data_IF_446715573475
#
_entry.id   IF_446715573475
#
_cell.length_a   1.000
_cell.length_b   1.000
_cell.length_c   1.000
_cell.angle_alpha   90.00
_cell.angle_beta   90.00
_cell.angle_gamma   90.00
#
_symmetry.space_group_name_H-M   'P 1'
#
loop_
_entity.id
_entity.type
_entity.pdbx_description
1 polymer ?
#
# COMPACT_ATOMS: atom_id res chain seq x y z
N UNK A 1 7.47 7.70 22.48
CA UNK A 1 6.07 7.09 22.50
C UNK A 1 5.45 7.94 24.12
N UNK A 2 4.32 7.82 23.95
CA UNK A 2 3.84 8.40 25.44
C UNK A 2 3.04 7.70 26.52
N UNK A 3 3.12 6.76 25.68
CA UNK A 3 2.56 5.61 26.72
C UNK A 3 2.88 4.24 25.89
N UNK A 4 3.18 3.13 27.02
CA UNK A 4 2.76 1.46 26.61
C UNK A 4 1.81 0.31 27.22
N UNK A 5 1.34 -0.24 26.91
CA UNK A 5 0.25 -1.43 27.50
C UNK A 5 0.85 -2.36 26.53
N UNK A 6 0.29 -3.36 27.65
CA UNK A 6 0.98 -5.05 27.23
C UNK A 6 0.25 -5.92 27.82
N UNK A 7 0.27 -7.10 27.58
CA UNK A 7 -0.25 -8.58 27.53
C UNK A 7 0.37 -9.16 27.45
N UNK A 8 0.92 -10.22 28.41
CA UNK A 8 1.34 -11.74 28.39
C UNK A 8 0.35 -12.61 28.40
N UNK A 9 0.66 -13.26 27.46
CA UNK A 9 -0.39 -14.82 27.04
C UNK A 9 0.18 -15.76 27.00
N UNK A 10 -0.50 -17.04 27.51
CA UNK A 10 0.43 -18.42 27.55
C UNK A 10 -0.12 -18.92 26.50
N UNK A 11 0.81 -20.28 26.75
CA UNK A 11 0.36 -21.09 25.49
C UNK A 11 -1.63 -21.64 25.55
N UNK A 12 -2.22 -21.51 26.63
CA UNK A 12 -3.19 -21.66 26.47
C UNK A 12 -4.50 -20.98 26.35
N UNK A 13 -3.81 -19.36 25.85
CA UNK A 13 -4.26 -18.21 25.83
C UNK A 13 -5.01 -17.50 26.57
N UNK A 14 -4.69 -18.02 28.04
CA UNK A 14 -4.82 -16.99 29.18
C UNK A 14 -4.21 -15.62 29.48
N UNK A 15 -4.76 -14.41 29.36
CA UNK A 15 -4.07 -13.35 29.93
C UNK A 15 -3.43 -13.41 31.36
N UNK A 16 -2.35 -13.45 31.38
CA UNK A 16 -1.36 -13.80 32.37
C UNK A 16 -1.22 -12.64 33.21
N UNK A 17 -0.92 -11.18 32.87
CA UNK A 17 -0.11 -10.06 33.39
C UNK A 17 -0.86 -9.53 32.10
N UNK A 18 -1.12 -8.12 32.33
CA UNK A 18 -1.24 -6.90 31.89
C UNK A 18 -0.26 -5.61 32.28
N UNK A 19 0.40 -5.27 31.36
CA UNK A 19 1.35 -3.91 31.33
C UNK A 19 0.92 -2.50 31.32
N UNK A 20 0.71 -1.85 32.30
CA UNK A 20 0.46 -0.67 31.54
C UNK A 20 1.20 0.73 32.45
N UNK A 21 2.03 1.00 31.46
CA UNK A 21 3.52 1.43 32.03
C UNK A 21 3.65 2.78 31.15
N UNK A 22 3.78 3.95 32.08
CA UNK A 22 4.59 5.41 31.31
C UNK A 22 6.03 4.98 30.98
N UNK A 23 6.69 5.37 30.04
CA UNK A 23 7.77 5.22 29.71
C UNK A 23 9.25 6.30 30.36
N UNK A 24 8.07 7.35 31.10
CA UNK A 24 8.74 8.27 32.06
C UNK A 24 9.69 7.84 33.63
N UNK A 25 8.71 5.99 33.52
CA UNK A 25 8.81 6.00 34.93
C UNK A 25 9.67 4.28 34.54
N UNK A 26 10.05 4.06 33.44
CA UNK A 26 10.91 2.83 33.08
C UNK A 26 12.51 3.04 33.28
N UNK A 27 13.34 2.33 33.80
CA UNK A 27 14.64 2.58 33.67
C UNK A 27 15.39 2.28 32.25
N UNK A 28 16.32 3.28 32.41
CA UNK A 28 16.88 3.48 31.07
C UNK A 28 17.09 1.97 30.08
N UNK A 29 17.98 0.68 30.48
CA UNK A 29 17.77 -0.17 29.67
C UNK A 29 16.77 -1.26 29.87
N UNK A 30 15.77 -0.67 30.21
CA UNK A 30 14.25 -1.49 30.15
C UNK A 30 13.80 -0.38 29.04
N UNK A 31 14.15 0.92 28.93
CA UNK A 31 13.02 1.81 27.53
C UNK A 31 13.35 1.14 26.53
N UNK A 32 15.19 1.37 26.45
CA UNK A 32 16.00 0.97 25.86
C UNK A 32 14.81 -0.20 24.74
N UNK A 33 15.18 -1.29 25.43
CA UNK A 33 14.45 -2.89 24.76
C UNK A 33 13.26 -2.39 24.44
N UNK A 34 12.46 -1.97 24.92
CA UNK A 34 10.81 -1.71 23.94
C UNK A 34 11.00 -0.71 22.80
N UNK A 35 12.00 0.33 22.57
CA UNK A 35 11.92 1.01 21.57
C UNK A 35 12.73 0.01 20.72
N UNK A 36 13.82 -1.01 20.77
CA UNK A 36 14.38 -1.90 20.03
C UNK A 36 12.79 -2.58 19.42
N UNK A 37 12.29 -3.44 20.05
CA UNK A 37 10.61 -3.95 19.99
C UNK A 37 10.56 -3.03 18.95
N UNK A 38 9.49 -1.62 19.41
CA UNK A 38 8.92 -0.50 18.63
C UNK A 38 9.54 -0.73 16.64
N UNK A 39 11.30 -0.10 17.24
CA UNK A 39 11.87 -0.20 16.12
C UNK A 39 11.74 -1.10 15.18
N UNK A 40 12.45 -2.37 15.45
CA UNK A 40 12.27 -3.71 14.67
C UNK A 40 10.43 -3.73 13.81
N UNK A 41 9.58 -4.17 14.37
CA UNK A 41 8.58 -3.85 14.07
C UNK A 41 8.01 -2.61 12.86
N UNK A 42 8.60 -1.63 12.86
CA UNK A 42 8.78 -0.77 11.88
C UNK A 42 9.61 -1.20 10.42
N UNK A 43 10.62 -2.24 11.07
CA UNK A 43 11.92 -2.43 10.14
C UNK A 43 11.53 -3.11 9.04
N UNK A 44 11.45 -3.40 7.44
CA UNK A 44 11.58 -4.35 6.70
C UNK A 44 11.49 -2.99 5.15
N UNK A 45 11.09 -4.00 4.33
CA UNK A 45 10.78 -3.73 3.09
C UNK A 45 9.14 -3.66 2.34
N UNK A 46 8.16 -2.09 2.24
CA UNK A 46 7.23 -2.34 1.69
C UNK A 46 7.24 -3.78 0.60
N UNK A 47 5.74 -4.01 0.56
CA UNK A 47 5.45 -5.10 -0.56
C UNK A 47 6.26 -6.86 0.31
N UNK A 48 7.14 -6.68 1.22
CA UNK A 48 7.96 -7.82 1.94
C UNK A 48 7.87 -8.18 2.90
N UNK A 49 8.40 -7.76 3.96
CA UNK A 49 7.95 -7.92 5.50
C UNK A 49 7.34 -6.50 5.97
N UNK A 50 6.59 -5.84 5.24
CA UNK A 50 5.97 -4.47 5.09
C UNK A 50 4.69 -4.28 4.28
N UNK A 51 3.67 -4.87 4.87
CA UNK A 51 2.14 -4.93 4.12
C UNK A 51 1.56 -3.79 4.33
N UNK A 52 1.39 -3.23 3.47
CA UNK A 52 0.35 -2.07 3.21
C UNK A 52 -1.46 -2.57 3.27
N UNK A 53 -2.21 -2.92 4.33
CA UNK A 53 -3.25 -3.18 4.15
C UNK A 53 -4.51 -2.20 4.67
N UNK A 54 -5.68 -2.50 3.96
CA UNK A 54 -6.54 -1.10 3.95
C UNK A 54 -8.04 -2.11 4.46
N UNK A 55 -8.90 -1.13 5.31
CA UNK A 55 -10.07 -1.56 5.44
C UNK A 55 -10.88 -1.49 4.63
N UNK A 56 -12.27 -2.54 4.58
CA UNK A 56 -13.37 -2.51 3.49
C UNK A 56 -14.17 -1.53 4.26
N UNK A 57 -14.81 -1.01 3.52
CA UNK A 57 -16.08 0.62 3.97
C UNK A 57 -16.80 -0.42 5.20
N UNK A 58 -17.16 -1.77 4.79
CA UNK A 58 -17.92 -2.13 6.28
C UNK A 58 -17.23 -2.05 7.41
N UNK A 59 -15.80 -2.24 7.60
CA UNK A 59 -14.96 -1.55 8.47
C UNK A 59 -14.88 -0.53 9.50
N UNK A 60 -15.03 0.34 8.10
CA UNK A 60 -15.19 1.84 8.86
C UNK A 60 -16.73 2.15 8.98
N UNK A 61 -17.63 1.39 9.11
CA UNK A 61 -18.93 1.72 9.80
C UNK A 61 -18.89 1.77 11.23
N UNK A 62 -19.72 2.11 11.97
CA UNK A 62 -20.22 2.46 13.73
C UNK A 62 -19.91 0.81 14.01
N UNK A 63 -19.35 0.39 14.78
CA UNK A 63 -18.93 -1.52 15.60
C UNK A 63 -17.81 -1.94 14.67
N UNK A 64 -17.71 -1.18 13.87
CA UNK A 64 -16.44 -2.47 13.09
C UNK A 64 -14.66 -1.97 13.51
N UNK A 65 -14.13 -2.51 12.81
CA UNK A 65 -12.42 -2.57 13.38
C UNK A 65 -11.82 -1.42 12.99
N UNK A 66 -11.88 -0.84 11.90
CA UNK A 66 -11.50 0.53 11.84
C UNK A 66 -11.79 2.13 13.22
N UNK A 67 -12.89 1.61 13.17
CA UNK A 67 -13.64 2.60 14.25
C UNK A 67 -13.03 2.34 15.27
N UNK A 68 -13.04 0.91 15.66
CA UNK A 68 -12.15 0.33 17.41
C UNK A 68 -10.95 1.23 17.24
N UNK A 69 -10.43 0.66 16.33
CA UNK A 69 -8.84 1.46 16.52
C UNK A 69 -8.81 2.62 16.55
N UNK A 70 -9.42 3.39 15.99
CA UNK A 70 -9.79 5.13 16.44
C UNK A 70 -9.94 5.43 17.15
N UNK A 71 -10.91 4.99 18.18
CA UNK A 71 -11.09 5.16 19.75
C UNK A 71 -10.44 4.23 20.35
N UNK A 72 -9.45 3.52 19.78
CA UNK A 72 -8.34 3.07 20.71
C UNK A 72 -7.35 3.94 20.86
N UNK A 73 -7.39 4.37 19.91
CA UNK A 73 -5.79 5.25 18.90
C UNK A 73 -6.03 7.40 20.33
N UNK A 74 -7.94 7.60 20.19
CA UNK A 74 -8.04 8.47 20.84
C UNK A 74 -8.40 8.70 22.13
N UNK A 75 -8.19 7.22 22.88
CA UNK A 75 -8.34 6.66 24.10
C UNK A 75 -6.76 7.18 24.72
N UNK A 76 -5.90 7.33 24.01
CA UNK A 76 -4.65 7.30 24.34
C UNK A 76 -4.50 6.21 25.16
N UNK A 77 -4.76 4.78 24.93
CA UNK A 77 -4.07 4.22 25.31
C UNK A 77 -4.94 4.09 27.03
N UNK A 78 -5.53 4.89 27.27
CA UNK A 78 -6.33 4.89 28.82
C UNK A 78 -7.38 3.93 29.39
N UNK A 79 -8.15 3.34 28.57
CA UNK A 79 -9.11 2.62 28.44
C UNK A 79 -9.24 1.61 28.30
N UNK A 80 -9.09 0.61 29.74
CA UNK A 80 -8.87 -0.56 30.35
C UNK A 80 -9.99 -1.17 29.53
N UNK A 81 -11.39 -0.87 29.10
CA UNK A 81 -12.05 -2.02 28.58
C UNK A 81 -11.66 -2.02 26.86
N UNK A 82 -11.80 -0.94 26.02
CA UNK A 82 -10.87 -1.18 24.94
C UNK A 82 -9.71 -1.73 24.89
N UNK A 83 -8.68 -1.44 25.82
CA UNK A 83 -7.59 -2.50 25.60
C UNK A 83 -8.08 -3.86 25.73
N UNK A 84 -8.56 -4.51 26.67
CA UNK A 84 -9.07 -6.01 26.66
C UNK A 84 -9.39 -5.83 25.59
N UNK A 85 -10.57 -5.64 25.33
CA UNK A 85 -11.15 -5.92 23.73
C UNK A 85 -9.78 -5.67 22.77
N UNK A 86 -8.96 -5.37 22.55
CA UNK A 86 -8.00 -5.28 21.79
C UNK A 86 -7.31 -6.59 22.12
N UNK A 87 -7.05 -6.58 23.00
CA UNK A 87 -5.95 -7.84 23.64
C UNK A 87 -7.44 -9.45 23.41
N UNK A 88 -8.46 -9.29 23.02
CA UNK A 88 -8.99 -10.52 22.94
C UNK A 88 -9.11 -10.85 21.65
N UNK A 89 -9.32 -9.85 20.51
CA UNK A 89 -9.07 -9.59 19.63
C UNK A 89 -7.84 -10.49 18.40
N UNK A 90 -7.01 -10.48 19.06
CA UNK A 90 -5.36 -10.63 19.38
C UNK A 90 -5.59 -12.05 19.67
N UNK A 91 -5.40 -12.17 20.31
CA UNK A 91 -5.70 -13.72 20.96
C UNK A 91 -6.45 -14.79 20.04
N UNK A 92 -7.63 -13.95 19.65
CA UNK A 92 -9.02 -14.82 19.09
C UNK A 92 -8.52 -14.79 17.53
N UNK A 93 -7.56 -14.49 17.22
CA UNK A 93 -7.20 -14.50 15.69
C UNK A 93 -5.52 -14.55 15.61
N UNK A 94 -4.62 -14.36 16.35
CA UNK A 94 -3.18 -15.10 16.51
C UNK A 94 -2.79 -16.44 16.55
N UNK A 95 -2.66 -17.01 15.55
CA UNK A 95 -2.88 -18.42 16.13
C UNK A 95 -1.23 -19.12 15.70
N UNK A 96 -0.86 -19.02 17.08
CA UNK A 96 0.61 -19.32 17.56
C UNK A 96 0.58 -20.36 18.72
N UNK A 97 1.62 -21.30 18.64
CA UNK A 97 2.09 -22.40 19.45
C UNK A 97 3.13 -21.69 20.28
N UNK A 98 2.56 -21.20 21.58
CA UNK A 98 3.49 -20.62 22.66
C UNK A 98 2.70 -19.63 23.81
N UNK A 99 3.94 -19.02 24.35
CA UNK A 99 3.66 -17.59 24.76
C UNK A 99 3.95 -16.69 24.02
N UNK A 100 3.48 -15.27 24.15
CA UNK A 100 3.53 -14.11 23.42
C UNK A 100 3.43 -13.29 24.50
N UNK A 101 3.96 -11.95 24.17
CA UNK A 101 3.80 -10.91 24.68
C UNK A 101 3.26 -10.26 23.90
N UNK A 102 1.73 -9.46 23.67
CA UNK A 102 0.97 -8.02 23.14
C UNK A 102 1.73 -6.66 23.37
N UNK A 103 2.29 -5.89 22.79
CA UNK A 103 2.99 -4.71 23.23
C UNK A 103 1.90 -4.03 22.21
N UNK A 104 1.60 -2.68 22.83
CA UNK A 104 0.95 -1.69 22.01
C UNK A 104 1.29 -0.33 22.46
N UNK A 105 2.15 0.52 22.02
CA UNK A 105 2.64 1.81 21.95
C UNK A 105 1.71 3.05 21.54
N UNK A 106 1.30 4.14 22.22
CA UNK A 106 0.64 5.38 21.20
C UNK A 106 1.71 6.01 21.69
N UNK A 107 2.13 7.11 20.21
CA UNK A 107 2.48 8.40 19.90
C UNK A 107 1.95 9.61 19.34
N UNK A 108 2.39 10.45 19.18
CA UNK A 108 2.18 11.33 18.83
C UNK A 108 3.32 11.92 18.23
N UNK A 109 4.02 12.37 16.41
CA UNK A 109 4.57 12.88 16.09
C UNK A 109 4.29 14.86 15.54
N UNK A 110 4.96 15.79 15.47
CA UNK A 110 4.65 16.62 14.81
C UNK A 110 5.67 16.91 13.50
N UNK A 111 4.50 16.84 12.19
CA UNK A 111 4.76 16.79 11.15
C UNK A 111 5.03 18.67 10.84
N UNK A 112 6.24 18.54 10.81
CA UNK A 112 6.58 20.07 10.29
C UNK A 112 6.31 20.21 8.82
N UNK A 113 5.42 20.47 8.12
CA UNK A 113 5.08 21.31 6.89
C UNK A 113 5.85 22.22 6.39
N UNK A 114 6.79 22.01 5.63
CA UNK A 114 7.80 23.06 4.64
C UNK A 114 7.05 23.60 3.14
N UNK A 115 6.88 24.79 3.79
CA UNK A 115 6.70 25.61 2.44
C UNK A 115 7.22 25.61 1.13
N UNK A 116 6.77 25.96 -0.12
CA UNK A 116 7.85 25.96 -0.92
C UNK A 116 8.88 26.84 -1.29
N UNK A 117 8.32 27.86 -0.46
CA UNK A 117 9.81 28.92 0.41
C UNK A 117 10.97 28.86 0.74
N UNK A 118 10.93 27.47 1.54
CA UNK A 118 11.62 27.27 2.81
C UNK A 118 11.15 27.98 4.21
N UNK A 119 10.44 28.50 4.34
CA UNK A 119 10.47 29.21 5.74
C UNK A 119 9.43 28.39 5.88
N UNK A 120 9.57 28.05 7.72
CA UNK A 120 8.87 28.02 8.58
C UNK A 120 7.42 28.31 8.90
N UNK A 121 6.51 28.26 8.39
CA UNK A 121 5.45 28.33 9.20
C UNK A 121 5.03 28.09 10.60
N UNK A 122 4.77 28.83 11.34
CA UNK A 122 4.57 28.47 12.45
C UNK A 122 3.37 28.01 13.06
N UNK A 123 2.33 27.67 12.46
CA UNK A 123 1.13 27.50 11.95
C UNK A 123 0.66 26.52 11.81
N UNK A 124 0.82 25.33 10.77
CA UNK A 124 0.77 24.38 10.95
C UNK A 124 1.19 22.88 10.71
N UNK A 125 1.39 22.77 12.26
CA UNK A 125 0.81 21.25 12.58
C UNK A 125 0.49 20.42 12.33
N UNK A 126 0.66 19.56 11.60
CA UNK A 126 -0.05 18.32 11.72
C UNK A 126 0.71 17.62 12.42
N UNK A 127 -0.57 16.93 13.44
CA UNK A 127 -0.10 15.62 14.30
C UNK A 127 -0.27 14.57 14.12
N UNK A 128 0.66 13.86 13.58
CA UNK A 128 0.77 12.40 13.51
C UNK A 128 0.86 11.16 14.93
N UNK A 129 -0.67 11.40 14.78
CA UNK A 129 -1.09 10.69 16.25
C UNK A 129 -0.95 8.95 15.76
N UNK A 130 -0.68 7.94 16.66
CA UNK A 130 -0.78 6.50 16.00
C UNK A 130 -0.54 5.36 17.15
N UNK A 131 -0.78 4.58 17.14
CA UNK A 131 -0.77 2.91 17.42
C UNK A 131 0.43 2.10 17.11
N UNK A 132 1.23 1.54 17.66
CA UNK A 132 2.16 0.85 16.95
C UNK A 132 1.80 -0.48 17.98
N UNK A 133 1.51 -1.93 17.40
CA UNK A 133 1.31 -2.91 17.61
C UNK A 133 2.26 -3.84 17.69
N UNK A 134 2.90 -4.21 18.73
CA UNK A 134 3.91 -5.92 18.18
C UNK A 134 3.86 -7.11 18.94
N UNK A 135 3.50 -8.26 18.47
CA UNK A 135 3.68 -9.71 18.97
C UNK A 135 4.94 -10.23 19.01
N UNK A 136 5.15 -10.84 20.23
CA UNK A 136 6.73 -11.25 20.44
C UNK A 136 6.39 -12.52 21.26
N UNK A 137 6.86 -13.21 20.41
CA UNK A 137 7.21 -14.69 21.09
C UNK A 137 8.08 -14.69 22.23
N UNK A 138 7.60 -15.37 23.16
CA UNK A 138 8.27 -15.85 24.53
C UNK A 138 8.29 -17.71 25.00
N UNK A 139 9.93 -17.31 25.04
CA UNK A 139 10.74 -18.79 24.46
C UNK A 139 11.42 -19.11 26.28
N UNK A 140 11.59 -20.27 26.31
CA UNK A 140 11.92 -20.58 27.88
C UNK A 140 13.61 -20.93 27.45
N UNK A 141 14.43 -20.11 28.18
CA UNK A 141 15.95 -20.40 27.36
C UNK A 141 16.68 -21.65 28.21
N UNK A 142 17.27 -22.39 26.94
CA UNK A 142 17.99 -23.40 27.04
C UNK A 142 19.21 -23.81 28.85
N UNK A 143 19.04 -24.31 29.66
CA UNK A 143 20.01 -24.59 30.58
C UNK A 143 21.49 -24.28 30.11
N UNK A 144 22.29 -23.16 30.45
CA UNK A 144 23.72 -23.21 30.61
C UNK A 144 24.37 -22.85 31.66
N UNK A 145 25.19 -23.54 31.30
CA UNK A 145 26.79 -23.17 32.47
C UNK A 145 27.02 -21.44 32.05
N UNK A 146 27.00 -20.60 33.24
CA UNK A 146 27.65 -19.51 33.18
C UNK A 146 28.59 -19.11 34.74
N UNK A 147 28.93 -18.00 34.37
CA UNK A 147 29.74 -17.47 35.87
C UNK A 147 29.08 -16.79 36.47
N UNK A 148 28.99 -17.18 37.74
CA UNK A 148 28.58 -16.55 38.35
C UNK A 148 29.77 -15.60 39.81
N UNK A 149 30.08 -14.40 39.38
CA UNK A 149 31.02 -13.22 40.06
C UNK A 149 30.33 -13.03 41.36
N UNK A 150 29.47 -13.09 41.88
CA UNK A 150 29.15 -13.22 43.68
C UNK A 150 29.76 -14.16 44.36
N UNK A 151 29.34 -15.44 43.00
CA UNK A 151 30.14 -16.88 43.62
C UNK A 151 31.53 -17.59 43.65
N UNK A 152 31.94 -16.18 42.12
CA UNK A 152 33.18 -17.04 41.42
C UNK A 152 33.47 -18.55 41.27
N UNK A 153 32.47 -19.04 40.73
CA UNK A 153 31.99 -20.32 40.26
C UNK A 153 31.63 -20.56 39.18
N UNK A 154 31.10 -21.39 38.24
CA UNK A 154 30.87 -22.10 36.90
C UNK A 154 29.37 -23.02 38.07
N UNK A 155 27.95 -22.29 37.62
CA UNK A 155 26.79 -22.64 37.63
C UNK A 155 26.15 -22.82 36.48
N UNK A 156 24.94 -23.76 36.90
CA UNK A 156 23.90 -23.77 35.90
C UNK A 156 23.07 -22.31 36.34
N UNK A 157 22.55 -22.24 34.82
CA UNK A 157 21.58 -20.51 34.95
C UNK A 157 21.07 -20.66 34.77
N UNK A 158 19.78 -20.37 35.40
CA UNK A 158 18.47 -20.62 35.62
C UNK A 158 17.43 -20.56 34.46
N UNK A 159 16.64 -21.27 33.89
CA UNK A 159 15.83 -21.19 33.09
C UNK A 159 14.62 -19.97 32.60
N UNK A 160 14.90 -19.24 32.62
CA UNK A 160 14.28 -17.56 32.28
C UNK A 160 13.36 -17.65 30.82
N UNK A 161 12.18 -17.24 30.73
CA UNK A 161 11.36 -16.64 29.97
C UNK A 161 11.96 -15.50 29.24
N UNK A 162 12.04 -15.19 28.13
CA UNK A 162 12.49 -14.11 27.50
C UNK A 162 11.88 -13.82 25.78
N UNK A 163 11.52 -12.79 26.15
CA UNK A 163 10.90 -11.84 25.10
C UNK A 163 11.85 -12.09 23.57
N UNK A 164 11.09 -12.47 22.61
CA UNK A 164 12.35 -12.42 21.38
C UNK A 164 12.27 -11.48 20.67
N UNK A 165 12.42 -11.36 19.49
CA UNK A 165 12.15 -10.12 18.37
C UNK A 165 10.02 -10.51 17.76
N UNK A 166 10.02 -8.99 17.50
CA UNK A 166 8.38 -9.02 17.41
C UNK A 166 8.57 -10.22 15.61
N UNK A 167 7.33 -11.10 16.35
CA UNK A 167 7.36 -12.10 15.14
C UNK A 167 6.43 -11.56 13.88
N UNK A 168 4.99 -10.52 14.78
CA UNK A 168 4.24 -9.90 13.45
C UNK A 168 3.54 -8.35 14.23
N UNK A 169 3.22 -7.53 13.53
CA UNK A 169 2.53 -6.13 14.48
C UNK A 169 1.72 -5.05 13.67
N UNK A 170 2.01 -4.45 13.73
CA UNK A 170 1.41 -3.31 13.04
C UNK A 170 1.45 -2.00 13.33
N UNK A 171 1.32 -0.88 12.66
CA UNK A 171 1.02 0.66 12.81
C UNK A 171 -0.34 1.42 11.98
N UNK A 172 -1.15 2.00 13.07
CA UNK A 172 -2.43 2.59 12.49
C UNK A 172 -2.23 3.63 12.84
N UNK A 173 -2.85 5.04 12.40
CA UNK A 173 -2.51 4.18 11.06
C UNK A 173 -1.84 4.22 9.73
N UNK A 174 -1.79 4.25 8.77
CA UNK A 174 -0.88 3.81 7.98
C UNK A 174 -0.59 5.16 7.42
N UNK A 175 1.24 5.17 7.67
CA UNK A 175 1.93 6.62 7.75
C UNK A 175 2.32 6.44 6.02
N UNK A 176 2.47 7.62 5.04
CA UNK A 176 2.68 7.28 3.80
C UNK A 176 3.76 8.40 3.45
N UNK A 177 4.83 8.63 2.79
CA UNK A 177 5.56 10.03 2.55
C UNK A 177 4.89 11.51 2.62
N UNK A 178 3.63 11.39 2.62
CA UNK A 178 2.57 12.58 2.05
C UNK A 178 1.69 13.07 2.96
N UNK A 179 1.02 11.71 3.66
CA UNK A 179 -0.08 11.85 4.91
C UNK A 179 -0.30 10.84 5.29
N UNK A 180 -1.27 10.94 6.49
CA UNK A 180 -1.70 9.63 7.30
C UNK A 180 -2.96 9.10 6.83
N UNK A 181 -3.03 7.75 6.40
CA UNK A 181 -4.08 7.41 6.08
C UNK A 181 -5.02 6.23 6.90
N UNK A 182 -5.91 6.77 7.10
CA UNK A 182 -6.67 6.45 8.62
C UNK A 182 -7.23 5.08 7.79
N UNK A 183 -7.41 4.84 6.62
CA UNK A 183 -8.07 3.56 6.00
C UNK A 183 -7.13 2.49 5.92
N UNK A 184 -6.22 2.67 6.20
CA UNK A 184 -5.05 1.55 5.75
C UNK A 184 -4.40 1.11 7.15
N UNK A 185 -3.75 -0.05 7.01
CA UNK A 185 -2.59 -0.05 8.50
C UNK A 185 -1.14 -0.77 7.83
N UNK A 186 -0.35 -0.25 8.27
CA UNK A 186 0.81 -1.06 7.62
C UNK A 186 1.27 -2.09 9.01
N UNK A 187 1.29 -3.10 8.26
CA UNK A 187 1.18 -4.59 8.62
C UNK A 187 2.92 -5.08 8.92
N UNK A 188 3.52 -5.53 9.57
CA UNK A 188 4.78 -5.90 9.63
C UNK A 188 4.56 -7.50 9.97
N UNK A 189 5.20 -8.30 9.00
CA UNK A 189 5.80 -9.84 9.11
C UNK A 189 6.94 -10.12 9.73
N UNK A 190 7.71 -11.04 10.29
CA UNK A 190 8.75 -11.52 10.27
C UNK A 190 9.07 -12.85 9.10
N UNK A 191 8.16 -13.33 9.06
CA UNK A 191 8.39 -14.38 8.00
C UNK A 191 6.80 -14.24 6.94
N UNK A 192 7.65 -13.94 5.62
CA UNK A 192 7.26 -13.54 4.62
C UNK A 192 6.13 -14.94 3.96
N UNK A 193 6.38 -16.51 4.42
CA UNK A 193 6.16 -17.24 4.07
C UNK A 193 4.45 -18.08 4.80
N UNK A 194 4.87 -16.92 6.14
CA UNK A 194 3.52 -17.46 6.72
C UNK A 194 3.26 -15.62 7.82
N UNK A 195 2.49 -15.12 6.59
CA UNK A 195 2.36 -13.66 7.27
C UNK A 195 0.70 -13.58 8.38
N UNK A 196 0.37 -14.49 8.91
CA UNK A 196 -0.43 -14.29 9.63
C UNK A 196 -1.77 -13.90 9.51
N UNK A 197 -2.43 -14.31 7.99
CA UNK A 197 -3.45 -14.07 7.61
C UNK A 197 -4.33 -13.70 8.21
N UNK A 198 -4.96 -14.90 9.21
CA UNK A 198 -6.09 -15.03 10.16
C UNK A 198 -5.74 -13.62 10.77
N UNK A 199 -4.50 -12.78 11.66
CA UNK A 199 -4.79 -11.59 12.37
C UNK A 199 -5.11 -10.70 11.40
N UNK A 200 -4.55 -10.71 10.15
CA UNK A 200 -4.98 -9.63 9.17
C UNK A 200 -6.55 -9.41 8.89
N UNK A 201 -7.52 -10.46 8.72
CA UNK A 201 -8.50 -10.41 8.22
C UNK A 201 -9.27 -10.44 9.66
N UNK A 202 -9.53 -11.29 10.27
CA UNK A 202 -10.68 -11.72 11.65
C UNK A 202 -9.76 -10.91 12.58
N UNK A 203 -8.77 -10.60 12.61
CA UNK A 203 -8.19 -9.96 14.02
C UNK A 203 -8.32 -8.34 13.29
N UNK A 204 -7.73 -7.86 12.14
CA UNK A 204 -7.98 -6.42 12.23
C UNK A 204 -8.95 -6.12 11.19
N UNK A 205 -9.71 -6.97 10.62
CA UNK A 205 -11.01 -7.21 9.78
C UNK A 205 -9.90 -6.13 8.04
N UNK A 206 -8.85 -6.61 7.51
CA UNK A 206 -8.19 -5.78 6.74
C UNK A 206 -8.33 -6.17 5.62
N UNK A 207 -8.15 -6.07 4.71
CA UNK A 207 -7.57 -7.12 3.60
C UNK A 207 -5.84 -6.78 2.78
N UNK A 208 -5.12 -7.23 1.93
CA UNK A 208 -4.09 -6.91 1.65
C UNK A 208 -4.34 -5.67 0.72
N UNK A 209 -3.84 -4.68 0.27
CA UNK A 209 -3.85 -3.61 -1.12
C UNK A 209 -3.31 -4.34 -1.98
N UNK A 210 -3.70 -4.33 -2.96
CA UNK A 210 -3.06 -4.77 -4.52
C UNK A 210 -1.98 -3.97 -4.67
N UNK A 211 -0.85 -4.57 -4.86
CA UNK A 211 0.15 -3.23 -5.48
C UNK A 211 -0.09 -3.12 -6.64
N UNK A 212 0.42 -1.92 -7.26
CA UNK A 212 0.70 -1.17 -8.49
C UNK A 212 0.89 -2.09 -9.58
N UNK A 213 1.92 -3.13 -9.21
CA UNK A 213 2.14 -4.42 -10.33
C UNK A 213 1.11 -5.29 -10.65
N UNK A 214 0.38 -5.84 -9.23
CA UNK A 214 -0.56 -6.63 -9.23
C UNK A 214 -2.25 -5.78 -10.12
N UNK A 215 -1.81 -4.21 -9.79
CA UNK A 215 -3.63 -3.75 -10.20
C UNK A 215 -3.38 -3.52 -11.66
N UNK A 216 -1.47 -3.34 -12.08
CA UNK A 216 -1.38 -3.27 -13.78
C UNK A 216 -1.86 -4.54 -14.30
N UNK A 217 -1.36 -6.14 -13.64
CA UNK A 217 -1.70 -6.94 -14.69
C UNK A 217 -3.33 -7.14 -14.40
N UNK A 218 -4.23 -7.19 -13.24
CA UNK A 218 -4.88 -7.25 -13.51
C UNK A 218 -6.03 -6.13 -14.19
N UNK A 219 -5.91 -5.07 -14.42
CA UNK A 219 -6.10 -4.33 -15.64
C UNK A 219 -5.83 -4.81 -17.04
N UNK A 220 -4.58 -5.38 -16.92
CA UNK A 220 -4.00 -5.95 -18.53
C UNK A 220 -4.57 -7.04 -18.51
N UNK A 221 -5.20 -8.15 -17.42
CA UNK A 221 -6.46 -9.10 -18.02
C UNK A 221 -7.61 -8.64 -18.56
N UNK A 222 -8.27 -7.69 -17.61
CA UNK A 222 -9.36 -7.11 -18.44
C UNK A 222 -9.65 -6.53 -19.35
N UNK A 223 -7.97 -5.80 -19.96
CA UNK A 223 -8.20 -5.51 -21.25
C UNK A 223 -8.36 -6.74 -21.73
N UNK A 224 -7.82 -8.11 -21.87
CA UNK A 224 -7.12 -9.00 -22.64
C UNK A 224 -8.84 -9.30 -22.79
N UNK A 225 -9.42 -9.63 -22.11
CA UNK A 225 -10.84 -10.90 -21.54
C UNK A 225 -11.96 -10.19 -22.68
N UNK A 226 -11.97 -8.69 -22.50
CA UNK A 226 -13.05 -7.85 -22.92
C UNK A 226 -12.41 -7.54 -24.70
N UNK A 227 -11.69 -7.24 -25.04
CA UNK A 227 -11.62 -6.85 -26.46
C UNK A 227 -10.87 -8.20 -27.42
N UNK A 228 -10.70 -9.35 -26.89
CA UNK A 228 -10.74 -10.14 -27.60
C UNK A 228 -9.77 -11.01 -28.03
N UNK A 229 -9.32 -12.05 -28.89
CA UNK A 229 -8.23 -13.29 -29.12
C UNK A 229 -7.56 -12.71 -30.47
N UNK A 230 -7.68 -11.59 -31.29
CA UNK A 230 -6.98 -10.99 -32.32
C UNK A 230 -5.66 -10.58 -31.94
N UNK A 231 -4.04 -11.01 -31.83
CA UNK A 231 -3.13 -10.86 -31.51
C UNK A 231 -2.66 -9.35 -31.92
N UNK A 232 -2.58 -8.91 -32.74
CA UNK A 232 -2.30 -7.80 -33.74
C UNK A 232 -3.37 -6.31 -33.61
N UNK A 233 -4.37 -6.91 -33.22
CA UNK A 233 -5.98 -5.90 -33.09
C UNK A 233 -5.92 -5.73 -31.69
N UNK A 234 -5.54 -6.49 -30.47
CA UNK A 234 -5.31 -6.32 -29.59
C UNK A 234 -4.57 -5.64 -28.78
N UNK A 235 -3.41 -5.91 -29.05
CA UNK A 235 -2.12 -5.16 -28.58
C UNK A 235 -2.26 -3.56 -28.83
N UNK A 236 -3.09 -3.27 -30.39
CA UNK A 236 -3.44 -2.10 -30.44
C UNK A 236 -4.16 -1.23 -29.68
N UNK A 237 -5.52 -1.98 -29.73
CA UNK A 237 -6.42 -1.54 -28.57
C UNK A 237 -6.02 -1.42 -27.11
N UNK A 238 -5.33 -2.17 -26.53
CA UNK A 238 -4.59 -2.15 -25.59
C UNK A 238 -3.61 -1.29 -25.26
N UNK A 239 -2.95 -0.71 -26.00
CA UNK A 239 -2.18 0.19 -26.11
C UNK A 239 -2.80 1.57 -25.97
N UNK A 240 -3.59 1.84 -27.23
CA UNK A 240 -4.73 2.64 -26.90
C UNK A 240 -5.37 3.32 -25.37
N UNK A 241 -5.95 2.06 -24.92
CA UNK A 241 -6.38 2.11 -23.32
C UNK A 241 -5.81 3.10 -22.93
N UNK A 242 -4.22 2.56 -22.61
CA UNK A 242 -3.43 3.21 -22.04
C UNK A 242 -3.09 4.57 -22.13
N UNK A 243 -3.11 4.58 -23.32
CA UNK A 243 -2.65 6.14 -23.81
C UNK A 243 -3.68 7.02 -23.65
N UNK A 244 -5.16 6.68 -23.72
CA UNK A 244 -6.33 7.31 -23.15
C UNK A 244 -6.38 7.94 -21.61
N UNK A 245 -5.89 6.53 -20.81
CA UNK A 245 -6.24 7.36 -19.62
C UNK A 245 -4.60 7.89 -19.36
N UNK A 246 -3.72 7.35 -20.23
CA UNK A 246 -2.39 8.72 -19.67
C UNK A 246 -2.65 10.33 -19.86
N UNK A 247 -3.45 10.16 -21.20
CA UNK A 247 -4.03 11.89 -21.56
C UNK A 247 -4.78 12.17 -20.25
N UNK A 248 -5.66 11.45 -19.65
CA UNK A 248 -6.09 12.31 -18.69
C UNK A 248 -5.67 12.50 -17.37
N UNK A 249 -4.26 11.67 -17.12
CA UNK A 249 -2.99 12.22 -16.13
C UNK A 249 -2.39 13.83 -16.45
N UNK A 250 -2.41 13.54 -17.85
CA UNK A 250 -1.45 14.87 -18.36
C UNK A 250 -2.41 16.26 -18.53
N UNK A 251 -4.01 16.00 -18.33
CA UNK A 251 -4.85 16.93 -18.84
C UNK A 251 -5.09 17.45 -17.36
N UNK A 252 -4.81 16.62 -16.27
CA UNK A 252 -5.40 16.88 -14.54
C UNK A 252 -3.83 17.42 -14.39
N UNK A 253 -2.95 17.30 -14.80
CA UNK A 253 -1.25 17.72 -14.63
C UNK A 253 -1.35 19.74 -14.77
N UNK A 254 -2.00 20.00 -16.26
CA UNK A 254 -2.00 20.75 -16.96
C UNK A 254 -2.97 21.90 -16.28
N UNK A 255 -4.01 21.26 -15.73
CA UNK A 255 -5.41 21.76 -15.03
C UNK A 255 -4.12 23.16 -13.80
N UNK A 256 -3.45 22.54 -13.02
CA UNK A 256 -3.19 22.86 -11.76
C UNK A 256 -1.81 22.52 -11.25
N UNK A 257 -1.13 23.64 -12.08
CA UNK A 257 0.70 22.87 -11.71
C UNK A 257 1.17 23.46 -10.51
N UNK A 258 0.48 23.94 -9.65
CA UNK A 258 0.78 24.92 -8.37
C UNK A 258 0.25 23.58 -7.35
N UNK A 259 -0.90 23.42 -7.74
CA UNK A 259 -1.39 22.24 -6.77
C UNK A 259 -0.24 20.43 -6.85
N UNK A 260 0.16 19.79 -5.59
CA UNK A 260 0.61 18.88 -5.49
C UNK A 260 -0.45 17.77 -6.01
N UNK A 261 0.07 17.25 -7.10
CA UNK A 261 -0.81 16.42 -7.94
C UNK A 261 -1.53 15.23 -7.04
N UNK A 262 -2.74 15.71 -6.60
CA UNK A 262 -3.73 14.62 -6.61
C UNK A 262 -3.73 13.75 -7.25
N UNK A 263 -3.98 12.54 -7.05
CA UNK A 263 -3.73 11.18 -7.58
C UNK A 263 -5.16 10.97 -8.43
N UNK A 264 -5.27 10.84 -10.16
CA UNK A 264 -6.50 10.49 -10.57
C UNK A 264 -6.98 9.26 -10.19
N UNK A 265 -8.37 9.03 -9.69
CA UNK A 265 -9.04 7.92 -9.57
C UNK A 265 -9.37 7.45 -10.76
N UNK A 266 -9.86 6.37 -10.94
CA UNK A 266 -10.48 6.00 -11.53
C UNK A 266 -11.81 5.60 -11.41
N UNK A 267 -12.64 6.13 -12.78
CA UNK A 267 -13.97 6.11 -12.12
C UNK A 267 -14.64 6.27 -13.65
N UNK A 268 -16.28 5.43 -13.26
CA UNK A 268 -17.04 5.05 -14.75
C UNK A 268 -17.02 6.25 -15.45
N UNK A 269 -16.77 6.81 -15.23
CA UNK A 269 -16.91 8.12 -16.60
C UNK A 269 -15.41 8.45 -17.01
N UNK A 270 -14.44 8.21 -16.39
CA UNK A 270 -13.26 8.31 -16.70
C UNK A 270 -13.20 6.91 -17.97
N UNK A 271 -13.20 5.68 -17.19
CA UNK A 271 -13.25 4.71 -18.02
C UNK A 271 -13.92 4.66 -19.39
N UNK A 272 -15.52 4.82 -19.44
CA UNK A 272 -16.25 5.02 -20.52
C UNK A 272 -15.79 6.38 -21.65
N UNK A 273 -15.57 7.46 -20.96
CA UNK A 273 -14.90 8.25 -21.94
C UNK A 273 -13.75 7.52 -23.26
N UNK A 274 -12.68 6.95 -22.56
CA UNK A 274 -11.64 6.65 -22.51
C UNK A 274 -12.28 5.24 -23.86
N UNK A 275 -13.02 4.67 -23.35
CA UNK A 275 -13.29 3.64 -24.09
C UNK A 275 -14.36 4.01 -25.76
N UNK A 276 -15.40 5.19 -25.39
CA UNK A 276 -15.95 5.59 -26.62
C UNK A 276 -14.99 6.50 -27.58
N UNK A 277 -13.48 6.51 -27.04
CA UNK A 277 -12.28 7.34 -28.15
C UNK A 277 -12.31 5.88 -28.98
N UNK A 278 -12.14 4.83 -28.38
CA UNK A 278 -11.24 3.32 -29.10
C UNK A 278 -12.61 2.92 -29.91
N UNK A 279 -13.36 3.71 -29.70
CA UNK A 279 -14.83 3.03 -30.31
C UNK A 279 -15.29 1.42 -30.23
N UNK A 280 -15.32 1.41 -29.02
CA UNK A 280 -15.72 -0.26 -28.29
C UNK A 280 -17.37 -0.05 -28.63
N UNK A 281 -18.42 -0.93 -28.68
CA UNK A 281 -19.61 -1.05 -29.08
C UNK A 281 -19.77 -1.02 -27.20
N UNK A 282 -21.47 -0.66 -26.66
CA UNK A 282 -21.66 -0.65 -25.70
C UNK A 282 -21.87 -2.04 -24.54
N UNK A 283 -21.91 -3.16 -25.69
CA UNK A 283 -21.53 -4.18 -24.61
C UNK A 283 -20.66 -4.56 -24.43
N UNK A 284 -19.44 -4.42 -24.80
CA UNK A 284 -18.29 -4.28 -24.52
C UNK A 284 -17.95 -3.48 -23.12
N UNK A 285 -18.01 -2.31 -23.74
CA UNK A 285 -18.03 -1.23 -22.70
C UNK A 285 -18.34 -1.44 -21.38
N UNK A 286 -19.74 -1.74 -21.34
CA UNK A 286 -20.43 -2.05 -19.99
C UNK A 286 -19.77 -3.64 -19.48
N UNK A 287 -19.60 -4.41 -19.68
CA UNK A 287 -18.86 -5.29 -19.33
C UNK A 287 -17.38 -4.94 -18.84
N UNK A 288 -16.27 -4.40 -19.50
CA UNK A 288 -14.76 -3.55 -19.13
C UNK A 288 -15.51 -2.87 -17.75
N UNK A 289 -16.58 -2.00 -18.03
CA UNK A 289 -16.48 -1.00 -16.43
C UNK A 289 -17.16 -2.34 -15.40
N UNK A 290 -17.82 -3.22 -15.58
CA UNK A 290 -18.46 -4.40 -14.56
C UNK A 290 -17.20 -4.90 -14.03
N UNK A 291 -16.31 -5.27 -14.80
CA UNK A 291 -14.96 -6.24 -14.62
C UNK A 291 -14.02 -5.47 -13.96
N UNK A 292 -13.69 -3.93 -14.07
CA UNK A 292 -12.97 -3.35 -13.70
C UNK A 292 -13.70 -2.58 -12.15
N UNK A 293 -15.09 -2.61 -11.54
CA UNK A 293 -15.40 -2.34 -10.12
C UNK A 293 -15.34 -3.83 -9.47
N UNK A 294 -15.38 -5.30 -10.76
CA UNK A 294 -15.20 -6.28 -9.58
C UNK A 294 -13.91 -6.57 -9.59
N UNK A 295 -12.64 -6.43 -10.00
CA UNK A 295 -11.53 -6.55 -9.99
C UNK A 295 -10.61 -5.39 -9.50
N UNK A 296 -10.62 -4.56 -9.51
CA UNK A 296 -9.75 -3.55 -9.23
C UNK A 296 -10.18 -3.31 -8.13
N UNK A 297 -9.50 -3.04 -6.81
CA UNK A 297 -9.87 -2.33 -5.27
C UNK A 297 -10.34 -1.23 -5.81
N UNK A 298 -11.44 -0.72 -4.69
CA UNK A 298 -12.12 0.64 -4.63
C UNK A 298 -10.92 2.21 -4.64
N UNK A 299 -10.32 3.22 -5.39
CA UNK A 299 -10.28 3.64 -4.99
C UNK A 299 -8.71 3.74 -5.58
N UNK A 300 -8.70 2.96 -6.80
CA UNK A 300 -7.89 2.61 -7.97
C UNK A 300 -7.19 4.16 -8.34
N UNK A 301 -5.87 4.37 -8.65
CA UNK A 301 -5.82 5.60 -9.52
C UNK A 301 -5.22 5.19 -10.49
N UNK A 302 -5.33 5.90 -11.70
CA UNK A 302 -5.06 5.89 -13.20
C UNK A 302 -3.27 5.69 -12.87
N UNK A 303 -2.29 6.17 -12.11
CA UNK A 303 -1.25 5.78 -12.26
C UNK A 303 -1.10 4.78 -11.79
N UNK A 304 -1.56 3.87 -10.78
CA UNK A 304 -1.54 2.59 -10.68
C UNK A 304 -1.90 1.73 -11.91
N UNK A 305 -2.40 1.86 -12.90
CA UNK A 305 -2.63 1.03 -14.01
C UNK A 305 -1.98 1.35 -15.10
N UNK A 306 -1.73 2.33 -15.72
CA UNK A 306 -1.32 2.58 -16.81
C UNK A 306 0.21 1.86 -16.68
N UNK A 307 0.47 1.56 -17.92
CA UNK A 307 1.65 0.74 -18.47
C UNK A 307 2.41 1.93 -19.34
N UNK A 308 3.67 2.34 -19.23
CA UNK A 308 4.34 3.36 -20.25
C UNK A 308 4.93 2.82 -21.17
N UNK A 309 5.10 1.31 -21.00
CA UNK A 309 5.55 0.56 -22.37
C UNK A 309 4.29 0.73 -23.42
N UNK A 310 3.45 0.51 -22.95
CA UNK A 310 2.12 0.67 -23.70
C UNK A 310 1.69 2.06 -24.52
N UNK A 311 2.02 3.32 -23.48
CA UNK A 311 2.05 4.51 -23.83
C UNK A 311 2.80 4.42 -24.62
N UNK A 312 3.85 4.32 -24.51
CA UNK A 312 5.38 4.82 -25.59
C UNK A 312 4.99 3.99 -26.56
N UNK A 313 4.56 2.80 -26.55
CA UNK A 313 4.06 2.53 -27.94
C UNK A 313 2.93 2.38 -28.86
N UNK A 314 2.00 3.44 -27.86
CA UNK A 314 0.91 4.17 -28.74
C UNK A 314 1.24 5.16 -29.40
N UNK A 315 2.02 6.10 -28.77
CA UNK A 315 2.53 7.24 -29.10
C UNK A 315 3.38 7.14 -30.48
N UNK A 316 4.35 5.86 -30.27
CA UNK A 316 5.38 5.53 -31.74
C UNK A 316 4.33 5.36 -33.08
N UNK A 317 3.34 4.42 -32.33
CA UNK A 317 2.54 4.17 -33.70
C UNK A 317 1.90 5.40 -34.43
N UNK A 318 1.20 6.40 -33.73
CA UNK A 318 1.30 7.77 -34.15
C UNK A 318 1.58 8.46 -34.62
N UNK A 319 3.17 8.94 -34.58
CA UNK A 319 3.76 8.81 -34.81
C UNK A 319 4.30 8.58 -36.19
N UNK A 320 4.64 7.40 -36.41
CA UNK A 320 4.36 6.61 -37.70
C UNK A 320 3.24 6.96 -38.60
N UNK A 321 2.24 6.86 -38.04
CA UNK A 321 0.99 7.23 -38.99
C UNK A 321 1.24 8.45 -39.49
N UNK A 322 1.43 9.41 -38.33
CA UNK A 322 1.65 11.50 -38.66
C UNK A 322 2.30 11.78 -39.98
N UNK A 323 3.61 10.25 -39.88
CA UNK A 323 4.62 10.47 -40.85
C UNK A 323 4.58 10.33 -42.06
N UNK A 324 3.40 9.14 -42.13
CA UNK A 324 3.15 8.48 -43.89
C UNK A 324 1.81 8.85 -43.91
N UNK A 325 1.22 10.02 -43.33
CA UNK A 325 0.63 11.08 -43.81
C UNK A 325 0.87 12.12 -44.40
N UNK A 326 1.91 12.92 -43.60
CA UNK A 326 2.49 13.90 -44.29
C UNK A 326 3.53 13.36 -45.33
N UNK A 327 4.28 12.56 -46.12
CA UNK A 327 4.71 12.01 -47.04
C UNK A 327 3.66 11.65 -48.23
N UNK A 328 2.73 11.53 -47.49
CA UNK A 328 1.21 11.03 -49.00
C UNK A 328 0.91 12.77 -49.49
N UNK A 329 0.68 13.57 -48.73
CA UNK A 329 0.52 14.57 -48.81
C UNK A 329 1.49 15.52 -49.48
N UNK A 330 3.03 15.01 -49.15
CA UNK A 330 3.69 15.89 -50.38
C UNK A 330 4.36 14.91 -51.44
N UNK A 331 3.96 14.04 -51.75
CA UNK A 331 3.55 13.06 -52.78
C UNK A 331 2.77 13.99 -53.49
N UNK A 332 1.68 13.79 -53.24
CA UNK A 332 0.58 14.43 -53.77
C UNK A 332 0.87 15.77 -54.36
N UNK A 333 0.98 16.80 -53.35
CA UNK A 333 1.45 17.94 -53.95
C UNK A 333 2.41 18.39 -55.03
N UNK A 334 3.59 17.13 -54.89
CA UNK A 334 4.96 17.07 -55.74
C UNK A 334 4.17 16.59 -57.60
N UNK A 335 3.04 16.00 -57.20
CA UNK A 335 2.56 15.29 -58.32
C UNK A 335 2.00 16.34 -58.60
N UNK A 336 0.98 17.44 -58.51
CA UNK A 336 0.68 18.50 -58.71
C UNK A 336 1.53 19.55 -59.27
N UNK A 337 2.43 19.93 -58.95
CA UNK A 337 3.68 20.72 -59.27
C UNK A 337 4.29 20.23 -60.49
N UNK A 338 5.00 19.29 -60.82
CA UNK A 338 5.84 18.10 -61.50
C UNK A 338 5.18 17.37 -62.01
N UNK A 339 4.04 17.51 -63.15
CA UNK A 339 3.15 16.51 -64.07
C UNK A 339 4.42 15.88 -64.76
N UNK A 340 5.40 15.84 -64.68
CA UNK A 340 6.30 14.89 -65.39
C UNK A 340 7.04 13.98 -65.13
N UNK A 341 7.57 14.29 -63.96
CA UNK A 341 8.55 13.02 -62.79
C UNK A 341 7.90 12.40 -62.17
N UNK A 342 6.97 11.43 -62.77
CA UNK A 342 6.87 10.21 -61.99
C UNK A 342 7.01 9.16 -61.17
N UNK A 343 8.29 8.92 -61.15
CA UNK A 343 9.61 8.39 -60.91
C UNK A 343 9.58 8.98 -59.09
N UNK A 344 9.93 9.84 -59.11
CA UNK A 344 9.77 10.53 -57.47
C UNK A 344 8.60 9.83 -57.09
N UNK A 345 7.59 10.63 -57.41
CA UNK A 345 6.67 10.27 -56.77
C UNK A 345 6.24 8.72 -56.05
N UNK A 346 6.49 7.96 -57.26
CA UNK A 346 6.30 6.55 -56.80
C UNK A 346 6.86 5.46 -55.98
N UNK A 347 8.09 6.55 -56.85
CA UNK A 347 9.33 5.96 -55.41
C UNK A 347 8.91 6.60 -53.64
N UNK A 348 8.70 7.30 -53.67
CA UNK A 348 7.96 7.81 -52.43
C UNK A 348 6.89 7.10 -51.79
N UNK A 349 5.50 7.05 -53.13
CA UNK A 349 4.83 6.35 -52.40
C UNK A 349 4.76 4.53 -51.83
N UNK A 350 5.99 4.00 -52.46
CA UNK A 350 6.77 2.91 -51.77
C UNK A 350 7.41 2.31 -50.84
N UNK A 351 8.00 3.85 -50.32
CA UNK A 351 8.48 4.09 -48.72
C UNK A 351 7.49 4.19 -47.61
N UNK A 352 6.26 4.90 -48.26
CA UNK A 352 5.39 5.04 -46.99
C UNK A 352 4.33 3.26 -46.77
#
# INVERSE_FOLDING_TARGET
FTRMCGCYVDADHNKITKIGETFLNLEDAEYFKYLDIAKKTLSGRLGNNLLELEFPLTEEETGGRQQFLMGLRESKLKNDDLLDTFYDMIIDSYDYVGNYLILIFHDAYDVMTKTSDNDKLDESEEVYEYLLCAICPVTLTNPKLGYCEEENRIESIVRNWVVGAPDTGFVFPAFTDRSTDIHSVMFYTKDTRTPHREFMTAGLGCEEKQTSTEKKITFQKIINDVIGDDEDGHIAASDAVHNSLNDVLVENRNEDPDEEAIGVEITKDIIKNCLDEIGLDDKSRNVFIEACEEMLPEHTLVEEVVDDKAVARANRRKLVFDMKELLMAAANRLQDVYSDDSGLVEDIRKMV
#
